data_IF_511456152946
#
_entry.id   IF_511456152946
#
_cell.length_a   1.000
_cell.length_b   1.000
_cell.length_c   1.000
_cell.angle_alpha   90.00
_cell.angle_beta   90.00
_cell.angle_gamma   90.00
#
_symmetry.space_group_name_H-M   'P 1'
#
loop_
_entity.id
_entity.type
_entity.pdbx_description
1 polymer ?
#
# COMPACT_ATOMS: atom_id res chain seq x y z
N UNK A 1 -34.05 -13.11 20.19
CA UNK A 1 -33.60 -12.05 21.06
C UNK A 1 -32.97 -11.10 21.01
N UNK A 2 -33.82 -9.52 20.57
CA UNK A 2 -33.01 -8.90 20.77
C UNK A 2 -32.82 -8.26 21.86
N UNK A 3 -31.35 -7.94 21.45
CA UNK A 3 -30.53 -7.32 22.65
C UNK A 3 -30.77 -5.55 22.98
N UNK A 4 -31.52 -5.47 23.58
CA UNK A 4 -32.22 -3.41 24.02
C UNK A 4 -30.25 -3.09 24.47
N UNK A 5 -29.93 -2.72 23.66
CA UNK A 5 -28.94 -1.46 23.60
C UNK A 5 -29.51 -0.19 24.17
N UNK A 6 -28.31 0.11 25.49
CA UNK A 6 -28.99 1.03 25.97
C UNK A 6 -28.27 2.56 25.11
N UNK A 7 -28.59 3.65 25.51
CA UNK A 7 -28.23 4.83 24.73
C UNK A 7 -26.62 4.89 25.53
N UNK A 8 -26.87 4.92 26.61
CA UNK A 8 -24.81 4.21 27.37
C UNK A 8 -23.84 3.44 26.75
N UNK A 9 -24.62 2.13 25.96
CA UNK A 9 -24.08 1.79 25.76
C UNK A 9 -23.20 2.05 24.22
N UNK A 10 -23.96 2.74 23.73
CA UNK A 10 -24.17 3.05 22.03
C UNK A 10 -22.98 4.48 22.25
N UNK A 11 -23.25 5.18 23.48
CA UNK A 11 -22.21 6.66 23.47
C UNK A 11 -20.51 5.82 24.08
N UNK A 12 -20.65 5.27 24.42
CA UNK A 12 -18.91 4.00 25.51
C UNK A 12 -18.64 3.09 23.87
N UNK A 13 -19.48 2.86 22.79
CA UNK A 13 -18.79 2.56 21.47
C UNK A 13 -17.99 3.64 21.23
N UNK A 14 -19.34 4.69 20.24
CA UNK A 14 -18.30 5.87 19.95
C UNK A 14 -17.55 6.53 20.64
N UNK A 15 -17.20 6.52 21.62
CA UNK A 15 -16.33 7.07 22.19
C UNK A 15 -14.84 6.26 22.16
N UNK A 16 -14.56 4.93 22.42
CA UNK A 16 -14.22 3.94 21.75
C UNK A 16 -13.46 4.21 20.43
N UNK A 17 -14.34 3.92 19.47
CA UNK A 17 -14.32 4.18 18.29
C UNK A 17 -13.35 5.25 18.17
N UNK A 18 -13.42 6.31 18.44
CA UNK A 18 -13.24 7.89 18.29
C UNK A 18 -11.53 7.69 18.65
N UNK A 19 -11.47 7.36 19.86
CA UNK A 19 -9.78 6.80 20.33
C UNK A 19 -9.20 6.04 19.54
N UNK A 20 -9.81 4.98 19.28
CA UNK A 20 -8.99 4.27 18.03
C UNK A 20 -8.94 4.59 16.78
N UNK A 21 -9.90 5.85 16.23
CA UNK A 21 -9.22 6.53 14.97
C UNK A 21 -7.69 7.57 15.32
N UNK A 22 -8.19 7.84 16.60
CA UNK A 22 -6.78 9.33 16.87
C UNK A 22 -5.69 8.34 16.90
N UNK A 23 -5.64 6.99 17.30
CA UNK A 23 -4.16 6.47 17.36
C UNK A 23 -3.77 5.83 16.59
N UNK A 24 -5.01 5.61 15.27
CA UNK A 24 -4.59 5.18 14.34
C UNK A 24 -3.73 6.12 13.06
N UNK A 25 -4.48 7.25 13.36
CA UNK A 25 -4.10 8.60 12.77
C UNK A 25 -2.75 8.98 13.13
N UNK A 26 -2.02 8.93 14.50
CA UNK A 26 -0.92 9.19 15.18
C UNK A 26 -0.18 8.78 14.21
N UNK A 27 0.08 7.25 14.62
CA UNK A 27 0.77 6.32 14.37
C UNK A 27 0.93 6.50 13.02
N UNK A 28 -0.19 6.50 12.00
CA UNK A 28 0.07 6.34 10.71
C UNK A 28 1.02 7.66 10.07
N UNK A 29 0.73 9.01 10.64
CA UNK A 29 1.18 10.37 10.70
C UNK A 29 2.39 10.16 10.60
N UNK A 30 3.02 9.50 11.86
CA UNK A 30 4.46 9.33 12.86
C UNK A 30 5.10 8.87 11.16
N UNK A 31 4.21 7.66 11.22
CA UNK A 31 5.39 6.31 10.29
C UNK A 31 5.52 7.38 8.65
N UNK A 32 4.32 7.83 7.97
CA UNK A 32 4.32 8.70 7.10
C UNK A 32 5.80 9.96 7.15
N UNK A 33 5.77 10.47 8.75
CA UNK A 33 6.37 11.54 8.39
C UNK A 33 8.11 11.22 8.71
N UNK A 34 8.21 9.57 8.87
CA UNK A 34 9.60 9.50 8.85
C UNK A 34 9.99 8.66 7.80
N UNK A 35 8.64 8.51 6.65
CA UNK A 35 8.79 7.77 5.11
C UNK A 35 9.41 8.81 4.56
N UNK A 36 8.54 10.65 4.30
CA UNK A 36 9.04 11.83 3.88
C UNK A 36 10.26 11.82 4.35
N UNK A 37 11.19 11.99 5.58
CA UNK A 37 12.40 12.20 5.82
C UNK A 37 13.39 11.23 5.07
N UNK A 38 13.17 10.26 5.43
CA UNK A 38 14.40 8.80 5.21
C UNK A 38 14.38 8.62 3.44
N UNK A 39 13.24 8.49 2.97
CA UNK A 39 12.67 8.52 1.12
C UNK A 39 13.69 10.09 1.01
N UNK A 40 13.22 10.92 1.04
CA UNK A 40 13.98 12.30 0.98
C UNK A 40 15.76 12.28 1.26
N UNK A 41 16.03 11.75 2.43
CA UNK A 41 17.37 11.57 2.49
C UNK A 41 17.78 10.92 1.50
N UNK A 42 17.37 9.36 1.26
CA UNK A 42 18.07 8.59 0.41
C UNK A 42 18.09 9.10 -1.17
N UNK A 43 17.05 9.56 -1.38
CA UNK A 43 17.12 10.11 -2.49
C UNK A 43 17.94 11.01 -2.68
N UNK A 44 18.20 12.49 -2.00
CA UNK A 44 19.57 12.89 -1.99
C UNK A 44 21.00 12.24 -2.02
N UNK A 45 20.90 11.59 -1.31
CA UNK A 45 22.37 10.53 -1.38
C UNK A 45 22.52 10.21 -2.45
N UNK A 46 21.71 9.10 -3.07
CA UNK A 46 21.78 8.63 -4.45
C UNK A 46 21.81 9.33 -5.40
N UNK A 47 21.18 10.99 -5.55
CA UNK A 47 21.99 11.64 -6.64
C UNK A 47 23.49 12.12 -6.23
N UNK A 48 23.52 12.62 -5.20
CA UNK A 48 24.96 13.27 -4.63
C UNK A 48 25.94 12.47 -4.34
N UNK A 49 25.77 10.91 -4.54
CA UNK A 49 26.69 9.87 -3.90
C UNK A 49 27.45 9.51 -5.88
N UNK A 50 28.77 8.97 -5.75
CA UNK A 50 29.40 8.65 -6.74
C UNK A 50 29.83 7.37 -6.31
N UNK A 51 29.41 6.66 -5.61
CA UNK A 51 29.97 5.55 -5.47
C UNK A 51 28.85 4.26 -5.67
N UNK A 52 28.07 4.69 -5.62
CA UNK A 52 26.76 3.43 -6.57
C UNK A 52 27.07 3.25 -8.31
N UNK A 53 26.41 2.53 -8.57
CA UNK A 53 27.04 1.72 -9.72
C UNK A 53 25.52 2.30 -10.00
N UNK A 54 25.43 2.40 -11.59
CA UNK A 54 23.93 3.50 -12.09
C UNK A 54 22.50 2.58 -12.62
N UNK A 55 22.84 0.76 -11.93
CA UNK A 55 21.67 0.36 -12.25
C UNK A 55 21.39 0.28 -10.85
N UNK A 56 22.17 0.07 -9.80
CA UNK A 56 21.76 -0.04 -8.08
C UNK A 56 20.96 1.71 -8.05
N UNK A 57 21.65 2.68 -8.54
CA UNK A 57 20.97 3.87 -8.71
C UNK A 57 19.39 3.60 -9.00
N UNK A 58 19.04 3.63 -9.93
CA UNK A 58 18.04 3.16 -10.77
C UNK A 58 17.17 2.38 -10.05
N UNK A 59 17.36 1.52 -9.46
CA UNK A 59 16.01 0.85 -8.88
C UNK A 59 16.14 1.71 -7.45
N UNK A 60 17.15 1.81 -6.65
CA UNK A 60 16.92 2.54 -4.97
C UNK A 60 16.46 4.10 -5.24
N UNK A 61 16.15 4.50 -6.38
CA UNK A 61 15.45 5.86 -6.81
C UNK A 61 14.32 5.64 -6.87
N UNK A 62 13.66 4.64 -8.13
CA UNK A 62 12.68 3.99 -7.98
C UNK A 62 11.58 4.04 -6.88
N UNK A 63 12.21 2.77 -5.82
CA UNK A 63 11.37 2.37 -4.79
C UNK A 63 12.00 3.67 -3.83
N UNK A 64 12.36 4.60 -3.64
CA UNK A 64 12.46 5.39 -2.70
C UNK A 64 11.83 6.98 -3.00
N UNK A 65 11.48 6.71 -4.13
CA UNK A 65 10.31 7.98 -5.06
C UNK A 65 8.73 6.86 -4.80
N UNK A 66 8.96 5.66 -5.29
CA UNK A 66 7.24 5.28 -4.63
C UNK A 66 7.05 5.56 -2.92
N UNK A 67 8.30 5.19 -2.06
CA UNK A 67 7.85 5.11 -1.00
C UNK A 67 7.41 6.47 -0.37
N UNK A 68 7.76 7.45 -1.12
CA UNK A 68 8.14 8.61 -0.78
C UNK A 68 6.27 8.74 -0.96
N UNK A 69 6.14 8.93 -2.23
CA UNK A 69 4.90 8.97 -2.95
C UNK A 69 3.55 8.46 -2.20
N UNK A 70 3.45 7.29 -1.70
CA UNK A 70 3.43 6.51 -0.36
C UNK A 70 3.13 7.52 0.92
N UNK A 71 4.36 8.17 1.32
CA UNK A 71 4.29 8.51 2.94
C UNK A 71 3.26 9.68 2.74
N UNK A 72 3.08 10.38 1.46
CA UNK A 72 2.55 11.46 1.40
C UNK A 72 0.82 11.11 1.01
N UNK A 73 0.56 9.99 0.45
CA UNK A 73 -0.80 9.61 -0.36
C UNK A 73 -1.59 8.42 0.86
N UNK A 74 -0.96 8.21 1.97
CA UNK A 74 -1.44 7.01 2.88
C UNK A 74 -1.98 7.80 4.20
N UNK A 75 -1.62 8.92 4.84
CA UNK A 75 -2.27 9.43 6.05
C UNK A 75 -3.02 10.44 5.11
N UNK A 76 -3.54 11.08 3.83
CA UNK A 76 -4.70 11.17 3.03
C UNK A 76 -5.81 10.25 3.41
N UNK A 77 -5.46 9.31 2.75
CA UNK A 77 -6.60 8.31 2.53
C UNK A 77 -7.25 7.65 3.84
N UNK A 78 -5.82 7.98 5.19
CA UNK A 78 -6.41 7.32 6.18
C UNK A 78 -7.36 8.71 6.83
N UNK A 79 -6.73 10.39 6.63
CA UNK A 79 -7.64 10.97 7.66
C UNK A 79 -9.05 11.38 6.55
N UNK A 80 -8.92 10.95 5.13
CA UNK A 80 -10.45 11.02 4.55
C UNK A 80 -11.45 9.86 5.42
N UNK A 81 -10.81 8.18 5.60
CA UNK A 81 -11.89 7.35 5.52
C UNK A 81 -11.77 6.66 6.88
N UNK A 82 -11.04 7.33 7.96
CA UNK A 82 -10.91 6.48 9.08
C UNK A 82 -11.68 7.86 10.39
N UNK A 83 -11.62 9.18 9.75
CA UNK A 83 -12.51 9.68 11.17
C UNK A 83 -14.05 9.50 11.33
N UNK A 84 -14.32 9.34 11.77
CA UNK A 84 -16.01 9.41 12.16
C UNK A 84 -16.65 10.69 11.98
N UNK A 85 -15.67 12.02 12.29
CA UNK A 85 -16.10 13.73 12.09
C UNK A 85 -15.86 13.91 10.57
N UNK A 86 -14.97 13.67 10.40
CA UNK A 86 -15.05 13.96 8.25
C UNK A 86 -15.84 13.22 7.04
N UNK A 87 -16.26 13.33 6.78
CA UNK A 87 -17.46 12.39 5.83
C UNK A 87 -16.38 12.92 4.55
N UNK A 88 -16.38 11.50 3.71
CA UNK A 88 -15.91 11.39 2.48
C UNK A 88 -16.22 12.27 1.84
N UNK A 89 -16.15 13.04 0.71
CA UNK A 89 -16.31 14.00 -0.47
C UNK A 89 -16.88 12.77 -1.44
N UNK A 90 -18.49 13.50 -1.96
CA UNK A 90 -19.46 12.81 -2.23
C UNK A 90 -18.93 12.56 -3.96
N UNK A 91 -18.17 11.89 -3.93
CA UNK A 91 -17.06 12.24 -5.63
C UNK A 91 -16.78 11.08 -5.76
N UNK A 92 -17.35 10.26 -6.22
CA UNK A 92 -17.34 8.84 -6.91
C UNK A 92 -16.42 8.42 -7.96
N UNK A 93 -15.30 9.61 -8.91
CA UNK A 93 -14.27 9.47 -9.64
C UNK A 93 -13.44 10.20 -8.71
N UNK A 94 -13.18 10.30 -7.29
CA UNK A 94 -12.09 10.91 -6.63
C UNK A 94 -12.02 9.24 -5.57
N UNK A 95 -13.28 8.50 -4.99
CA UNK A 95 -13.19 7.43 -4.77
C UNK A 95 -12.47 6.48 -5.70
N UNK A 96 -12.50 6.22 -6.75
CA UNK A 96 -11.72 5.55 -7.73
C UNK A 96 -11.08 5.61 -7.60
N UNK A 97 -10.29 6.72 -8.08
CA UNK A 97 -8.67 7.13 -7.99
C UNK A 97 -8.01 7.10 -7.02
N UNK A 98 -8.44 8.17 -6.21
CA UNK A 98 -7.52 7.64 -4.33
C UNK A 98 -7.57 6.22 -3.73
N UNK A 99 -8.25 5.10 -4.45
CA UNK A 99 -7.76 3.52 -3.94
C UNK A 99 -7.35 3.29 -4.66
N UNK A 100 -6.81 3.22 -5.76
CA UNK A 100 -7.09 2.60 -7.21
C UNK A 100 -5.18 2.98 -7.27
N UNK A 101 -5.42 4.43 -6.83
CA UNK A 101 -3.31 4.83 -6.88
C UNK A 101 -2.55 4.51 -5.87
N UNK A 102 -3.40 4.46 -4.71
CA UNK A 102 -2.56 3.83 -2.81
C UNK A 102 -2.74 2.61 -3.27
N UNK A 103 -3.31 1.34 -3.91
CA UNK A 103 -3.11 0.00 -3.80
C UNK A 103 -2.17 -0.22 -5.41
N UNK A 104 -2.11 0.53 -6.15
CA UNK A 104 -0.86 0.52 -6.98
C UNK A 104 0.45 0.98 -6.25
N UNK A 105 0.29 1.89 -5.70
CA UNK A 105 1.87 1.99 -5.78
C UNK A 105 2.28 1.33 -4.30
N UNK A 106 1.42 0.65 -3.34
CA UNK A 106 2.07 -0.29 -2.06
C UNK A 106 2.22 -1.55 -3.09
N UNK A 107 1.20 -2.15 -3.58
CA UNK A 107 1.76 -3.31 -4.16
C UNK A 107 3.23 -3.07 -5.60
N UNK A 108 3.53 -1.85 -6.65
CA UNK A 108 4.63 -1.72 -6.87
C UNK A 108 6.27 -1.12 -6.01
N UNK A 109 5.68 -0.96 -5.15
CA UNK A 109 7.12 -0.50 -3.94
C UNK A 109 7.33 -2.02 -3.07
N UNK A 110 5.96 -2.93 -3.00
CA UNK A 110 6.52 -4.59 -2.95
C UNK A 110 7.10 -5.31 -3.83
N UNK A 111 6.55 -4.89 -4.91
CA UNK A 111 7.34 -5.81 -6.07
C UNK A 111 8.86 -5.29 -6.31
N UNK A 112 8.51 -4.37 -5.93
CA UNK A 112 10.22 -3.38 -6.55
C UNK A 112 11.06 -3.84 -5.49
N UNK A 113 10.90 -3.63 -4.55
CA UNK A 113 11.71 -4.75 -3.45
C UNK A 113 11.83 -6.43 -3.52
N UNK A 114 10.59 -6.93 -3.62
CA UNK A 114 10.76 -8.24 -3.57
C UNK A 114 12.01 -8.74 -5.54
N UNK A 115 11.88 -7.67 -6.34
CA UNK A 115 13.04 -7.42 -7.30
C UNK A 115 14.41 -7.73 -7.43
N UNK A 116 14.55 -6.37 -6.20
CA UNK A 116 16.02 -5.91 -6.04
C UNK A 116 16.58 -7.72 -4.81
N UNK A 117 15.41 -8.18 -4.19
CA UNK A 117 15.81 -9.04 -2.89
C UNK A 117 16.22 -10.14 -4.18
N UNK A 118 15.57 -10.95 -4.97
CA UNK A 118 15.56 -12.24 -6.30
C UNK A 118 17.16 -11.59 -6.43
N UNK A 119 17.69 -10.23 -7.15
CA UNK A 119 18.97 -10.14 -7.48
C UNK A 119 20.01 -9.93 -7.13
N UNK A 120 19.95 -9.98 -5.72
CA UNK A 120 20.90 -10.34 -4.51
C UNK A 120 20.85 -11.75 -4.15
N UNK A 121 20.26 -12.61 -4.22
CA UNK A 121 20.52 -14.01 -4.60
C UNK A 121 21.13 -14.46 -5.68
N UNK A 122 20.51 -13.85 -7.06
CA UNK A 122 21.16 -14.23 -8.19
C UNK A 122 22.91 -13.73 -8.06
N UNK A 123 22.81 -12.61 -7.84
CA UNK A 123 24.33 -12.36 -7.14
C UNK A 123 25.65 -13.40 -6.36
N UNK A 124 24.72 -13.82 -5.31
CA UNK A 124 25.28 -14.65 -4.55
C UNK A 124 25.53 -15.94 -5.34
N UNK A 125 24.59 -16.38 -5.75
CA UNK A 125 24.16 -18.03 -6.25
C UNK A 125 24.74 -18.03 -7.40
N UNK A 126 24.68 -16.95 -8.08
CA UNK A 126 25.24 -16.89 -9.85
C UNK A 126 26.08 -15.60 -10.35
N UNK A 127 27.25 -15.49 -9.39
CA UNK A 127 28.21 -14.29 -9.98
C UNK A 127 28.18 -14.02 -11.81
N UNK A 128 28.12 -15.15 -12.24
CA UNK A 128 28.54 -14.91 -13.64
C UNK A 128 27.56 -14.30 -14.26
N UNK A 129 26.30 -14.84 -14.09
CA UNK A 129 24.68 -14.22 -14.66
C UNK A 129 24.71 -12.60 -14.72
N UNK A 130 25.27 -12.02 -13.07
CA UNK A 130 24.93 -10.86 -13.22
C UNK A 130 26.16 -9.85 -13.43
N UNK A 131 27.06 -10.01 -13.89
CA UNK A 131 28.44 -9.93 -14.83
C UNK A 131 27.70 -9.27 -16.18
N UNK A 132 26.46 -9.98 -16.95
CA UNK A 132 25.89 -9.93 -18.10
C UNK A 132 24.80 -8.49 -17.70
N UNK A 133 24.52 -8.29 -16.80
CA UNK A 133 23.37 -7.47 -16.39
C UNK A 133 23.53 -6.08 -16.77
N UNK A 134 22.90 -5.24 -17.88
CA UNK A 134 23.08 -4.31 -18.63
C UNK A 134 21.98 -3.13 -18.01
N UNK A 135 21.86 -2.27 -18.08
CA UNK A 135 20.78 -1.05 -17.94
C UNK A 135 19.71 -1.55 -18.35
N UNK A 136 19.64 -1.79 -19.63
CA UNK A 136 18.35 -2.05 -20.34
C UNK A 136 17.56 -3.77 -19.48
N UNK A 137 18.47 -4.52 -18.47
CA UNK A 137 17.33 -5.39 -18.13
C UNK A 137 16.95 -4.23 -16.40
N UNK A 138 17.69 -4.02 -16.07
CA UNK A 138 17.39 -2.75 -15.30
C UNK A 138 15.46 -1.92 -15.11
N UNK A 139 15.93 -1.29 -16.19
CA UNK A 139 15.04 -0.62 -16.97
C UNK A 139 13.40 -1.86 -17.46
N UNK A 140 13.87 -2.92 -17.64
CA UNK A 140 12.93 -3.90 -17.84
C UNK A 140 12.09 -4.16 -17.22
N UNK A 141 13.04 -4.53 -15.69
CA UNK A 141 12.18 -5.01 -14.44
C UNK A 141 11.81 -4.18 -13.73
N UNK A 142 11.76 -2.72 -13.77
CA UNK A 142 11.15 -1.41 -13.27
C UNK A 142 10.15 -1.30 -14.14
N UNK A 143 9.93 -1.39 -15.43
CA UNK A 143 8.69 -1.56 -16.40
C UNK A 143 7.57 -2.45 -16.21
N UNK A 144 8.16 -4.16 -15.73
CA UNK A 144 7.57 -5.20 -15.53
C UNK A 144 6.76 -4.73 -14.09
N UNK A 145 7.27 -4.15 -13.35
CA UNK A 145 6.81 -3.77 -11.87
C UNK A 145 5.81 -3.09 -11.75
N UNK A 146 6.13 -1.78 -12.63
CA UNK A 146 5.06 -0.98 -12.90
C UNK A 146 3.63 -1.45 -13.99
N UNK A 147 3.40 -2.01 -14.84
CA UNK A 147 2.75 -2.66 -15.45
C UNK A 147 1.82 -3.65 -14.98
N UNK A 148 2.28 -4.74 -14.38
CA UNK A 148 2.05 -5.50 -13.51
C UNK A 148 1.11 -5.08 -12.06
N UNK A 149 1.83 -3.78 -11.40
CA UNK A 149 0.60 -3.44 -9.81
C UNK A 149 -0.39 -2.60 -11.13
N UNK A 150 -0.04 -1.87 -12.09
CA UNK A 150 -1.06 -1.24 -12.56
C UNK A 150 -2.23 -2.63 -13.09
N UNK A 151 -2.12 -3.54 -13.62
CA UNK A 151 -2.91 -4.03 -14.49
C UNK A 151 -3.82 -5.33 -13.39
N UNK A 152 -2.86 -5.71 -12.07
CA UNK A 152 -3.25 -6.56 -11.05
C UNK A 152 -4.66 -5.00 -10.36
N UNK A 153 -4.61 -4.26 -10.08
CA UNK A 153 -5.47 -3.41 -9.52
C UNK A 153 -6.84 -2.82 -10.38
N UNK A 154 -6.49 -2.98 -11.53
CA UNK A 154 -7.29 -2.36 -12.93
C UNK A 154 -8.84 -2.35 -12.20
N UNK A 155 -9.18 -3.80 -11.30
CA UNK A 155 -10.71 -3.84 -10.96
C UNK A 155 -11.00 -3.18 -9.68
N UNK A 156 -10.18 -2.72 -8.98
CA UNK A 156 -10.04 -1.38 -7.55
C UNK A 156 -10.98 0.08 -8.49
N UNK A 157 -10.32 0.40 -9.40
CA UNK A 157 -10.58 1.53 -10.14
C UNK A 157 -11.85 1.29 -11.03
N UNK A 158 -12.73 -0.04 -10.94
CA UNK A 158 -13.92 -0.32 -11.60
C UNK A 158 -15.11 -0.28 -10.24
N UNK A 159 -14.57 -1.06 -9.63
CA UNK A 159 -15.43 -1.76 -8.12
C UNK A 159 -15.75 -0.72 -7.37
N UNK A 160 -14.66 0.13 -7.09
CA UNK A 160 -15.00 0.91 -5.68
C UNK A 160 -16.05 2.36 -5.80
N UNK A 161 -16.68 2.24 -4.68
CA UNK A 161 -17.59 3.18 -4.33
C UNK A 161 -17.68 4.05 -2.84
N UNK A 162 -18.79 5.09 -3.13
CA UNK A 162 -18.47 5.68 -2.20
C UNK A 162 -19.71 5.33 -1.14
N UNK A 163 -19.85 4.75 0.26
CA UNK A 163 -21.32 4.08 0.67
C UNK A 163 -21.11 4.72 2.33
N UNK A 164 -22.72 4.99 2.24
CA UNK A 164 -23.21 6.11 3.88
C UNK A 164 -23.06 4.63 4.53
N UNK A 165 -22.01 5.10 5.63
CA UNK A 165 -21.68 4.11 6.86
C UNK A 165 -23.07 4.51 8.01
N UNK A 166 -23.58 3.86 8.00
CA UNK A 166 -24.31 3.57 9.12
C UNK A 166 -23.68 3.63 10.57
N UNK A 167 -22.68 2.94 10.78
CA UNK A 167 -22.15 2.64 11.97
C UNK A 167 -21.29 4.16 12.70
N UNK A 168 -21.10 4.87 11.71
CA UNK A 168 -20.56 6.52 11.56
C UNK A 168 -21.13 7.39 11.25
N UNK A 169 -22.71 7.75 11.87
CA UNK A 169 -23.33 8.87 11.73
C UNK A 169 -23.65 9.31 10.62
N UNK A 170 -24.08 8.31 9.43
CA UNK A 170 -24.30 8.31 8.65
C UNK A 170 -23.44 9.14 7.57
N UNK A 171 -21.79 9.24 8.28
CA UNK A 171 -21.02 9.49 7.21
C UNK A 171 -20.44 8.40 5.77
N UNK A 172 -19.93 9.34 5.04
CA UNK A 172 -19.73 9.01 3.31
C UNK A 172 -18.23 7.94 4.09
N UNK A 173 -18.14 7.08 3.71
CA UNK A 173 -16.73 6.18 3.39
C UNK A 173 -16.54 5.64 1.60
N UNK A 174 -15.26 5.86 1.36
CA UNK A 174 -15.22 5.29 0.33
C UNK A 174 -14.22 3.28 0.20
N UNK A 175 -15.03 2.92 -0.64
CA UNK A 175 -14.63 1.33 -0.55
C UNK A 175 -14.27 0.92 -1.78
N UNK A 176 -13.09 -0.19 -1.76
CA UNK A 176 -12.47 -0.66 -2.54
C UNK A 176 -13.53 -1.68 -3.14
N UNK A 177 -14.25 -2.28 -3.01
CA UNK A 177 -15.09 -3.28 -3.37
C UNK A 177 -16.64 -3.27 -2.98
N UNK A 178 -17.49 -3.11 -4.03
CA UNK A 178 -18.61 -2.82 -3.32
C UNK A 178 -19.54 -4.22 -3.07
N UNK A 179 -18.74 -5.26 -3.69
CA UNK A 179 -19.26 -6.66 -3.46
C UNK A 179 -19.07 -7.20 -2.48
N UNK A 180 -18.26 -7.26 -2.27
CA UNK A 180 -17.55 -7.62 -0.29
C UNK A 180 -18.48 -7.27 0.64
N UNK A 181 -19.24 -6.11 0.43
CA UNK A 181 -20.53 -5.84 1.57
C UNK A 181 -21.55 -6.57 1.40
N UNK A 182 -22.20 -7.33 0.04
CA UNK A 182 -23.10 -8.07 -0.32
C UNK A 182 -23.03 -9.51 0.14
N UNK A 183 -21.81 -10.25 0.02
CA UNK A 183 -21.58 -11.27 -0.13
C UNK A 183 -20.47 -11.68 0.80
N UNK A 184 -21.04 -11.57 2.26
CA UNK A 184 -20.23 -11.98 3.29
C UNK A 184 -19.33 -13.35 3.86
N UNK A 185 -19.57 -14.14 2.91
CA UNK A 185 -18.66 -15.42 3.26
C UNK A 185 -17.75 -15.78 2.01
N UNK A 186 -17.74 -15.73 1.00
CA UNK A 186 -17.08 -16.50 -0.16
C UNK A 186 -16.04 -14.83 -0.62
N UNK A 187 -17.04 -13.66 -0.36
CA UNK A 187 -15.96 -12.69 -0.18
C UNK A 187 -15.07 -12.30 0.61
N UNK A 188 -15.11 -13.16 1.81
CA UNK A 188 -13.90 -12.99 2.96
C UNK A 188 -12.59 -14.11 2.47
N UNK A 189 -13.67 -15.54 1.70
CA UNK A 189 -12.17 -16.44 1.54
C UNK A 189 -11.41 -16.11 -0.05
N UNK A 190 -12.48 -15.31 -0.81
CA UNK A 190 -11.54 -14.67 -2.25
C UNK A 190 -10.59 -13.67 -1.45
N UNK A 191 -11.05 -12.63 -0.92
CA UNK A 191 -10.18 -11.82 -0.31
C UNK A 191 -9.28 -12.12 0.10
N UNK A 192 -9.31 -12.95 1.24
CA UNK A 192 -8.09 -13.71 1.94
C UNK A 192 -6.94 -14.13 1.61
N UNK A 193 -7.28 -15.73 0.33
CA UNK A 193 -6.43 -15.77 -1.24
C UNK A 193 -6.26 -15.05 -1.94
N UNK A 194 -6.56 -13.73 -2.42
CA UNK A 194 -6.02 -12.69 -2.96
C UNK A 194 -4.54 -11.73 -2.55
N UNK A 195 -5.47 -11.66 -1.14
CA UNK A 195 -3.99 -10.93 -0.22
C UNK A 195 -3.11 -11.60 -0.08
N UNK A 196 -3.44 -12.85 -0.17
CA UNK A 196 -2.56 -13.68 0.10
C UNK A 196 -1.16 -14.26 -0.28
N UNK A 197 -1.73 -14.53 -2.05
CA UNK A 197 -1.04 -13.88 -3.06
C UNK A 197 0.01 -13.02 -3.61
N UNK A 198 -1.29 -11.61 -3.55
CA UNK A 198 -0.76 -10.23 -3.81
C UNK A 198 0.38 -10.03 -2.75
N UNK A 199 0.41 -10.20 -1.56
CA UNK A 199 0.93 -9.54 -0.34
C UNK A 199 2.20 -10.75 0.15
N UNK A 200 1.68 -11.50 0.44
CA UNK A 200 2.39 -12.79 1.72
C UNK A 200 3.01 -13.24 0.70
N UNK A 201 3.12 -13.66 -1.00
CA UNK A 201 4.14 -14.11 -1.25
C UNK A 201 5.35 -13.22 -1.65
N UNK A 202 5.14 -12.37 -2.49
CA UNK A 202 6.56 -11.31 -1.77
C UNK A 202 6.89 -10.87 -0.98
N UNK A 203 6.84 -10.77 0.44
CA UNK A 203 7.30 -10.86 1.68
C UNK A 203 7.81 -11.89 2.13
N UNK A 204 7.24 -13.24 1.69
CA UNK A 204 8.01 -14.26 1.70
C UNK A 204 9.23 -14.28 0.84
N UNK A 205 9.31 -14.27 -0.37
CA UNK A 205 10.14 -14.36 -1.21
C UNK A 205 11.36 -13.28 -0.54
N UNK A 206 11.28 -12.19 -0.04
CA UNK A 206 11.92 -10.50 0.37
C UNK A 206 12.72 -11.87 1.70
N UNK A 207 11.99 -12.26 2.69
CA UNK A 207 12.11 -13.22 3.80
C UNK A 207 13.41 -13.97 3.52
N UNK A 208 12.86 -14.86 2.38
CA UNK A 208 14.04 -16.23 2.08
C UNK A 208 15.39 -15.57 1.50
N UNK A 209 15.23 -14.41 0.51
CA UNK A 209 16.03 -14.01 0.25
C UNK A 209 17.13 -13.26 1.29
N UNK A 210 16.93 -12.61 1.92
CA UNK A 210 17.60 -12.68 2.89
C UNK A 210 17.92 -13.34 4.35
N UNK A 211 17.35 -14.42 4.25
CA UNK A 211 17.96 -15.32 4.89
C UNK A 211 18.64 -16.30 4.10
N UNK A 212 19.29 -16.24 3.22
CA UNK A 212 20.24 -16.80 2.51
C UNK A 212 21.64 -16.36 1.79
N UNK A 213 21.41 -14.79 2.28
CA UNK A 213 22.63 -14.16 2.00
C UNK A 213 23.02 -14.35 3.41
#
# INVERSE_FOLDING_TARGET
>A
MATNWTTEDSKSLVDNYTVLDNVYFAVDGTFSALGILFNTSTIFIILKGRRFGQQIKLQLLNISLIDLICSVILPTTVALNGFTTISYPNNKSLCKAQEYVTFTLFYASLLAKTAIAIEKVVAVCFPLVILKYERTHIISVIALVWVSAILIHVNIAIDSVVLESKYFNDTLVCVPNANLIYAQYLAYQQLAIEYAIKYLTPSFIILISYGVI
#
